data_IF_231963419909
#
_entry.id   IF_231963419909
#
_cell.length_a   1.000
_cell.length_b   1.000
_cell.length_c   1.000
_cell.angle_alpha   90.00
_cell.angle_beta   90.00
_cell.angle_gamma   90.00
#
_symmetry.space_group_name_H-M   'P 1'
#
loop_
_entity.id
_entity.type
_entity.pdbx_description
1 polymer ?
#
# COMPACT_ATOMS: atom_id res chain seq x y z
N UNK A 1 -51.31 -71.27 8.10
CA UNK A 1 -51.25 -70.01 7.63
C UNK A 1 -50.34 -68.97 7.98
N UNK A 2 -48.79 -68.65 7.42
CA UNK A 2 -47.83 -67.53 7.79
C UNK A 2 -48.05 -66.68 7.10
N UNK A 3 -47.98 -65.34 7.29
CA UNK A 3 -48.81 -64.48 7.08
C UNK A 3 -47.22 -63.52 6.74
N UNK A 4 -46.79 -62.80 5.83
CA UNK A 4 -45.78 -62.69 5.44
C UNK A 4 -45.47 -61.13 5.74
N UNK A 5 -46.47 -60.51 5.98
CA UNK A 5 -46.20 -58.85 6.18
C UNK A 5 -45.53 -58.15 7.23
N UNK A 6 -45.36 -58.87 8.24
CA UNK A 6 -43.62 -58.55 9.04
C UNK A 6 -42.63 -58.23 9.14
N UNK A 7 -42.09 -58.33 7.46
CA UNK A 7 -40.53 -58.47 7.56
C UNK A 7 -40.22 -57.13 6.72
N UNK A 8 -41.03 -56.41 6.11
CA UNK A 8 -40.92 -55.00 4.78
C UNK A 8 -40.47 -53.62 5.76
N UNK A 9 -41.22 -53.67 7.09
CA UNK A 9 -40.95 -52.03 7.74
C UNK A 9 -39.86 -52.59 8.47
N UNK A 10 -39.14 -53.38 9.07
CA UNK A 10 -38.26 -53.31 9.91
C UNK A 10 -36.73 -52.85 9.04
N UNK A 11 -37.01 -53.79 7.64
CA UNK A 11 -35.49 -53.35 6.74
C UNK A 11 -35.83 -51.46 6.26
N UNK A 12 -36.85 -50.84 6.11
CA UNK A 12 -37.07 -49.77 5.87
C UNK A 12 -36.82 -48.65 6.79
N UNK A 13 -36.93 -49.22 7.79
CA UNK A 13 -36.58 -47.97 9.56
C UNK A 13 -35.26 -48.29 9.15
N UNK A 14 -34.49 -49.47 9.46
CA UNK A 14 -32.75 -49.64 9.53
C UNK A 14 -32.54 -48.71 8.21
N UNK A 15 -32.61 -48.70 7.28
CA UNK A 15 -32.32 -48.02 5.87
C UNK A 15 -32.27 -46.48 6.17
N UNK A 16 -33.27 -46.17 6.86
CA UNK A 16 -33.12 -44.66 7.34
C UNK A 16 -32.69 -44.18 8.36
N UNK A 17 -32.45 -44.66 9.63
CA UNK A 17 -31.89 -44.56 10.53
C UNK A 17 -29.85 -44.91 10.07
N UNK A 18 -29.69 -45.86 9.67
CA UNK A 18 -28.31 -45.74 8.38
C UNK A 18 -28.12 -44.49 7.73
N UNK A 19 -29.03 -44.03 6.89
CA UNK A 19 -28.87 -43.02 5.99
C UNK A 19 -28.75 -41.69 6.99
N UNK A 20 -29.52 -41.14 8.30
CA UNK A 20 -29.44 -40.58 9.07
C UNK A 20 -28.09 -40.09 9.88
N UNK A 21 -27.70 -41.72 10.44
CA UNK A 21 -25.95 -41.73 10.58
C UNK A 21 -25.16 -41.19 9.90
N UNK A 22 -25.30 -41.42 8.31
CA UNK A 22 -24.35 -41.42 7.43
C UNK A 22 -24.58 -40.17 7.30
N UNK A 23 -25.37 -39.20 7.36
CA UNK A 23 -25.61 -37.36 6.67
C UNK A 23 -25.01 -37.26 8.15
N UNK A 24 -25.24 -37.48 9.38
CA UNK A 24 -24.38 -37.37 10.58
C UNK A 24 -23.02 -37.08 10.21
N UNK A 25 -22.49 -38.20 10.26
CA UNK A 25 -21.25 -38.77 10.09
C UNK A 25 -20.63 -37.98 9.10
N UNK A 26 -20.94 -37.88 8.30
CA UNK A 26 -20.83 -36.74 6.91
C UNK A 26 -20.66 -35.39 7.68
N UNK A 27 -21.67 -35.07 8.16
CA UNK A 27 -21.48 -33.80 8.08
C UNK A 27 -20.42 -33.06 9.38
N UNK A 28 -20.39 -34.30 10.33
CA UNK A 28 -19.14 -33.91 11.41
C UNK A 28 -17.87 -34.34 11.15
N UNK A 29 -17.59 -35.01 9.62
CA UNK A 29 -16.41 -35.34 9.34
C UNK A 29 -16.02 -33.86 8.33
N UNK A 30 -17.02 -33.35 7.94
CA UNK A 30 -17.02 -31.83 7.00
C UNK A 30 -17.02 -30.71 7.70
N UNK A 31 -16.93 -30.68 9.50
CA UNK A 31 -17.32 -29.92 10.19
C UNK A 31 -15.78 -29.49 9.95
N UNK A 32 -14.51 -29.88 10.53
CA UNK A 32 -13.88 -29.30 10.48
C UNK A 32 -13.04 -27.99 8.78
N UNK A 33 -12.99 -28.74 7.81
CA UNK A 33 -13.22 -28.26 6.45
C UNK A 33 -14.19 -26.95 6.34
N UNK A 34 -15.37 -27.24 7.03
CA UNK A 34 -16.14 -25.94 6.83
C UNK A 34 -15.63 -25.07 7.63
N UNK A 35 -15.45 -25.27 9.10
CA UNK A 35 -14.99 -23.88 10.24
C UNK A 35 -13.03 -23.48 9.11
N UNK A 36 -12.32 -24.19 8.63
CA UNK A 36 -11.66 -24.28 7.97
C UNK A 36 -11.83 -23.41 6.77
N UNK A 37 -13.01 -23.12 6.15
CA UNK A 37 -13.21 -22.55 5.18
C UNK A 37 -13.81 -21.08 5.23
N UNK A 38 -14.70 -21.07 6.38
CA UNK A 38 -15.25 -19.71 7.27
C UNK A 38 -14.15 -19.12 7.75
N UNK A 39 -13.53 -19.99 8.27
CA UNK A 39 -11.86 -19.10 8.71
C UNK A 39 -10.89 -18.63 7.69
N UNK A 40 -11.08 -18.87 6.86
CA UNK A 40 -10.29 -18.75 5.53
C UNK A 40 -10.93 -17.37 4.82
N UNK A 41 -12.30 -18.05 4.79
CA UNK A 41 -13.12 -16.83 4.01
C UNK A 41 -13.56 -15.27 4.69
N UNK A 42 -12.81 -15.81 6.20
CA UNK A 42 -12.89 -14.53 7.08
C UNK A 42 -11.89 -13.83 7.17
N UNK A 43 -11.02 -14.84 6.80
CA UNK A 43 -9.27 -14.02 6.67
C UNK A 43 -9.62 -13.29 5.70
N UNK A 44 -9.84 -13.97 4.47
CA UNK A 44 -9.97 -13.29 3.38
C UNK A 44 -10.60 -12.02 2.97
N UNK A 45 -12.11 -11.80 3.91
CA UNK A 45 -12.87 -10.98 3.72
C UNK A 45 -12.28 -9.77 4.93
N UNK A 46 -11.43 -10.11 6.15
CA UNK A 46 -10.71 -9.24 6.60
C UNK A 46 -9.59 -8.55 6.11
N UNK A 47 -8.59 -9.48 5.23
CA UNK A 47 -7.46 -8.96 4.44
C UNK A 47 -8.02 -7.86 3.06
N UNK A 48 -9.56 -8.29 3.00
CA UNK A 48 -10.13 -7.25 1.60
C UNK A 48 -10.76 -6.34 1.80
N UNK A 49 -11.04 -5.94 3.31
CA UNK A 49 -11.68 -5.19 4.04
C UNK A 49 -11.20 -4.26 5.17
N UNK A 50 -9.33 -4.76 5.17
CA UNK A 50 -9.02 -3.71 6.15
C UNK A 50 -9.06 -2.46 5.63
N UNK A 51 -10.09 -1.67 5.79
CA UNK A 51 -10.50 0.01 5.46
C UNK A 51 -9.45 0.79 7.03
N UNK A 52 -8.86 -0.03 7.57
CA UNK A 52 -7.95 0.29 8.39
C UNK A 52 -7.04 -0.35 9.06
N UNK A 53 -5.94 0.41 9.01
CA UNK A 53 -4.58 -0.64 10.29
C UNK A 53 -3.79 0.29 10.65
N UNK A 54 -3.20 -0.42 11.86
CA UNK A 54 -2.59 0.03 13.15
C UNK A 54 -1.40 -0.54 13.22
N UNK A 55 -0.43 -0.45 12.80
CA UNK A 55 0.77 -1.30 12.79
C UNK A 55 2.06 0.00 13.44
N UNK A 56 3.06 -0.63 14.01
CA UNK A 56 4.38 -0.31 14.82
C UNK A 56 4.81 0.66 13.69
N UNK A 57 5.24 1.78 13.72
CA UNK A 57 6.73 2.24 12.81
C UNK A 57 7.35 1.57 12.84
N UNK A 58 7.92 0.90 14.12
CA UNK A 58 9.08 0.02 13.63
C UNK A 58 9.30 -1.10 12.63
N UNK A 59 8.07 -1.72 12.20
CA UNK A 59 8.26 -2.57 11.15
C UNK A 59 8.07 -1.97 10.25
N UNK A 60 8.05 -1.00 9.78
CA UNK A 60 7.95 -0.74 8.37
C UNK A 60 9.36 -0.65 7.85
N UNK A 61 9.45 -0.76 6.40
CA UNK A 61 10.67 -0.84 5.46
C UNK A 61 10.26 -0.51 4.35
N UNK A 62 10.53 1.44 4.81
CA UNK A 62 9.75 1.99 3.28
C UNK A 62 11.20 2.07 2.38
N UNK A 63 10.93 1.46 1.28
CA UNK A 63 11.74 1.43 0.08
C UNK A 63 11.57 3.05 -1.01
N UNK A 64 12.88 3.95 -0.40
CA UNK A 64 12.20 5.45 -0.97
C UNK A 64 13.89 5.67 -1.58
N UNK A 65 13.92 6.07 -2.44
CA UNK A 65 15.24 6.59 -3.56
C UNK A 65 14.59 8.07 -4.17
N UNK A 66 15.58 8.81 -4.22
CA UNK A 66 15.62 9.98 -5.82
C UNK A 66 14.68 11.01 -4.50
N UNK A 67 14.46 11.24 -3.45
CA UNK A 67 13.64 11.90 -3.07
C UNK A 67 13.95 12.88 -1.93
N UNK A 68 15.51 12.92 -1.70
CA UNK A 68 16.77 13.20 -0.98
C UNK A 68 16.78 14.91 -0.91
N UNK A 69 16.40 15.89 -2.13
CA UNK A 69 16.55 17.23 -1.56
C UNK A 69 14.83 17.43 -1.22
N UNK A 70 13.74 16.59 -1.40
CA UNK A 70 12.76 17.00 -0.46
C UNK A 70 12.66 16.54 0.67
N UNK A 71 13.38 15.38 1.06
CA UNK A 71 13.03 15.20 2.71
C UNK A 71 14.25 15.75 3.48
N UNK A 72 14.88 16.59 2.45
CA UNK A 72 15.94 17.95 3.04
C UNK A 72 14.92 18.89 3.65
N UNK A 73 14.47 19.28 2.20
CA UNK A 73 13.03 20.73 2.09
C UNK A 73 12.42 20.21 3.25
N UNK A 74 11.72 19.24 4.03
CA UNK A 74 11.15 19.05 4.99
C UNK A 74 11.46 18.87 6.56
N UNK A 75 12.58 19.29 6.85
CA UNK A 75 13.30 18.71 8.01
C UNK A 75 12.96 19.49 9.03
N UNK A 76 12.25 20.48 8.76
CA UNK A 76 11.33 21.65 9.79
C UNK A 76 10.09 20.75 10.13
N UNK A 77 9.62 20.05 9.27
CA UNK A 77 8.82 19.66 9.21
C UNK A 77 8.84 18.14 10.59
N UNK A 78 10.02 17.75 9.97
CA UNK A 78 10.29 16.54 10.98
C UNK A 78 10.41 16.77 12.22
N UNK A 79 11.29 17.82 12.15
CA UNK A 79 11.65 18.30 13.64
C UNK A 79 10.47 18.92 14.46
N UNK A 80 9.52 19.15 14.18
CA UNK A 80 8.27 19.50 14.59
C UNK A 80 7.76 18.97 15.12
N UNK A 81 6.93 17.85 14.04
CA UNK A 81 6.61 16.16 14.65
C UNK A 81 7.57 15.46 15.92
N UNK A 82 8.99 15.88 15.81
CA UNK A 82 9.84 15.58 16.90
C UNK A 82 10.11 15.54 17.94
N UNK A 83 9.48 17.05 18.27
CA UNK A 83 9.80 17.71 19.30
C UNK A 83 8.86 18.71 19.70
N UNK A 84 6.88 18.71 19.21
CA UNK A 84 6.73 19.63 19.70
C UNK A 84 5.86 20.42 20.29
N UNK A 85 6.39 19.82 21.55
CA UNK A 85 6.93 20.61 22.63
C UNK A 85 7.64 22.50 22.61
N UNK A 86 8.45 22.58 21.08
CA UNK A 86 9.18 23.10 21.10
C UNK A 86 8.65 24.29 20.42
N UNK A 87 7.31 23.88 19.81
CA UNK A 87 6.57 24.53 18.87
C UNK A 87 5.11 25.46 19.00
N UNK A 88 4.76 24.71 20.82
CA UNK A 88 3.44 24.71 21.16
C UNK A 88 2.80 26.14 20.95
N UNK A 89 3.81 27.13 20.86
CA UNK A 89 3.06 28.74 20.95
C UNK A 89 3.23 29.32 19.55
N UNK A 90 3.81 28.23 18.16
CA UNK A 90 3.70 28.70 17.27
C UNK A 90 2.35 27.70 16.71
N UNK A 91 1.08 28.47 16.08
CA UNK A 91 0.13 28.24 15.28
C UNK A 91 0.02 27.11 14.34
N UNK A 92 1.25 26.60 13.85
CA UNK A 92 1.40 25.99 12.67
C UNK A 92 0.77 24.16 12.52
N UNK A 93 -0.29 23.85 12.05
CA UNK A 93 -1.11 22.57 11.69
C UNK A 93 -0.20 21.25 11.39
N UNK A 94 0.20 20.51 11.66
CA UNK A 94 0.59 19.28 11.71
C UNK A 94 -0.47 18.40 10.62
N UNK A 95 -0.59 18.98 9.59
CA UNK A 95 -1.20 18.67 8.89
C UNK A 95 -0.58 18.57 7.57
N UNK A 96 -0.57 17.47 6.59
CA UNK A 96 0.65 17.40 5.26
C UNK A 96 -0.43 16.69 3.93
N UNK A 97 -0.36 17.74 3.39
CA UNK A 97 -0.80 17.17 1.42
C UNK A 97 0.27 16.64 0.89
N UNK A 98 0.47 15.16 0.66
CA UNK A 98 1.72 14.62 -0.42
C UNK A 98 0.35 14.81 -1.62
N UNK A 99 1.26 15.68 -2.72
CA UNK A 99 0.51 15.64 -4.26
C UNK A 99 1.21 14.65 -4.81
N UNK A 100 0.92 13.88 -6.23
CA UNK A 100 1.72 13.45 -7.00
C UNK A 100 0.63 12.35 -7.74
N UNK A 101 1.14 11.73 -9.09
CA UNK A 101 0.82 10.76 -9.53
C UNK A 101 0.26 9.87 -8.83
N UNK A 102 -0.44 8.13 -9.10
CA UNK A 102 -0.58 6.97 -8.91
C UNK A 102 1.30 6.43 -9.13
N UNK A 103 1.25 5.70 -7.83
CA UNK A 103 2.55 5.02 -7.91
C UNK A 103 3.90 5.87 -7.83
N UNK A 104 3.98 6.88 -7.41
CA UNK A 104 5.21 7.87 -7.55
C UNK A 104 5.62 7.71 -6.09
N UNK A 105 5.50 6.51 -5.14
CA UNK A 105 5.97 6.52 -3.58
C UNK A 105 5.35 7.69 -2.66
N UNK A 106 4.38 8.25 -2.66
CA UNK A 106 3.62 8.69 -1.44
C UNK A 106 3.59 8.20 -0.25
N UNK A 107 2.95 6.86 -0.63
CA UNK A 107 2.73 5.79 0.84
C UNK A 107 4.16 5.78 1.16
N UNK A 108 5.22 5.65 0.58
CA UNK A 108 6.22 5.30 0.83
C UNK A 108 7.03 6.51 1.77
N UNK A 109 7.03 7.79 1.04
CA UNK A 109 7.64 8.88 2.19
C UNK A 109 6.48 9.36 3.17
N UNK A 110 5.53 9.22 2.73
CA UNK A 110 4.85 9.00 4.16
C UNK A 110 5.25 8.34 5.52
N UNK A 111 5.47 7.01 5.15
CA UNK A 111 6.17 6.07 5.69
C UNK A 111 7.69 6.72 6.91
N UNK A 112 8.39 6.92 5.38
CA UNK A 112 9.79 7.19 5.92
C UNK A 112 9.61 8.61 6.91
N UNK A 113 8.86 9.86 6.48
CA UNK A 113 8.25 11.04 7.17
C UNK A 113 8.17 10.13 9.02
N UNK A 114 7.32 9.36 8.97
CA UNK A 114 6.81 8.30 10.42
C UNK A 114 8.25 8.30 10.94
N UNK A 115 9.22 7.39 10.46
CA UNK A 115 10.59 7.17 11.08
C UNK A 115 11.18 8.27 11.28
N UNK A 116 11.57 9.12 10.81
CA UNK A 116 12.24 10.30 10.65
C UNK A 116 11.64 11.34 11.78
N UNK A 117 10.09 11.39 12.21
CA UNK A 117 9.71 11.99 12.92
C UNK A 117 9.72 11.15 14.39
N UNK A 118 10.47 10.25 14.42
CA UNK A 118 10.30 9.02 15.19
C UNK A 118 8.68 8.75 16.04
N UNK A 119 7.87 8.63 14.89
CA UNK A 119 6.62 8.36 15.17
C UNK A 119 6.54 6.76 16.47
N UNK A 120 5.71 6.36 16.55
CA UNK A 120 5.79 5.09 17.20
C UNK A 120 5.00 4.22 16.47
N UNK A 121 3.82 4.62 16.58
CA UNK A 121 2.56 3.60 15.41
C UNK A 121 1.71 4.71 14.39
N UNK A 122 1.45 3.68 13.26
CA UNK A 122 1.12 4.56 12.08
C UNK A 122 -0.65 3.89 12.27
N UNK A 123 -1.44 4.76 11.51
CA UNK A 123 -2.85 4.18 11.52
C UNK A 123 -3.34 4.99 10.22
N UNK A 124 -3.62 4.02 9.26
CA UNK A 124 -3.53 3.99 7.90
C UNK A 124 -5.61 3.56 7.57
N UNK A 125 -6.05 4.47 7.00
CA UNK A 125 -7.33 4.63 6.73
C UNK A 125 -7.26 4.42 5.28
N UNK A 126 -7.60 3.27 4.47
CA UNK A 126 -7.35 2.76 3.14
C UNK A 126 -8.15 3.07 2.00
N UNK A 127 -9.43 3.39 2.91
CA UNK A 127 -10.79 3.60 2.71
C UNK A 127 -11.43 4.59 3.11
N UNK A 128 -10.65 6.03 2.67
CA UNK A 128 -11.37 7.19 2.76
C UNK A 128 -12.66 7.73 2.86
N UNK A 129 -13.46 6.82 1.91
CA UNK A 129 -14.88 6.67 1.27
C UNK A 129 -15.92 5.69 2.27
N UNK A 130 -15.03 4.82 3.64
CA UNK A 130 -15.68 4.64 4.55
C UNK A 130 -15.71 4.77 5.98
N UNK A 131 -17.04 5.86 5.79
CA UNK A 131 -17.15 6.31 7.71
C UNK A 131 -17.21 5.77 8.92
N UNK A 132 -17.25 4.43 9.17
CA UNK A 132 -17.11 3.73 9.73
C UNK A 132 -15.50 3.11 10.10
N UNK A 133 -14.50 3.01 8.93
CA UNK A 133 -13.32 3.35 9.35
C UNK A 133 -12.46 5.05 9.43
N UNK A 134 -13.41 5.94 9.42
CA UNK A 134 -12.68 7.26 10.12
C UNK A 134 -13.41 7.27 11.16
N UNK A 135 -14.09 6.79 11.71
CA UNK A 135 -14.61 6.65 13.07
C UNK A 135 -13.87 6.25 13.96
N UNK A 136 -13.34 4.85 13.63
CA UNK A 136 -12.41 3.98 14.16
C UNK A 136 -11.36 4.50 14.27
N UNK A 137 -10.39 5.24 13.06
CA UNK A 137 -9.51 5.63 13.18
C UNK A 137 -9.29 6.78 14.45
N UNK A 138 -10.36 7.46 14.46
CA UNK A 138 -10.46 8.85 15.39
C UNK A 138 -10.83 8.24 16.86
N UNK A 139 -10.71 7.18 16.99
CA UNK A 139 -11.25 6.20 18.21
C UNK A 139 -9.77 5.63 19.08
N UNK A 140 -8.68 5.34 17.22
CA UNK A 140 -7.81 4.52 17.89
C UNK A 140 -6.65 5.89 18.05
N UNK A 141 -6.94 7.22 17.18
CA UNK A 141 -5.95 8.25 17.62
C UNK A 141 -5.83 8.63 19.02
N UNK A 142 -7.33 9.04 19.42
CA UNK A 142 -7.34 9.46 20.89
C UNK A 142 -7.08 8.71 21.21
N UNK A 143 -7.21 7.37 21.66
CA UNK A 143 -6.54 6.31 22.92
C UNK A 143 -5.19 6.31 22.84
N UNK A 144 -4.23 7.08 22.20
CA UNK A 144 -2.65 6.87 22.04
C UNK A 144 -2.48 8.24 22.35
N UNK A 145 -2.90 8.92 23.81
CA UNK A 145 -2.73 9.82 24.42
C UNK A 145 -1.33 10.04 25.10
N UNK A 146 -0.19 9.30 24.89
CA UNK A 146 1.11 9.02 25.08
C UNK A 146 2.25 9.18 24.30
N UNK A 147 1.43 8.28 23.36
CA UNK A 147 2.31 8.15 22.03
C UNK A 147 2.02 8.56 20.70
N UNK A 148 3.51 8.56 19.99
CA UNK A 148 3.33 9.41 18.80
C UNK A 148 3.14 8.98 17.94
N UNK A 149 1.99 9.25 16.91
CA UNK A 149 1.06 8.68 16.13
C UNK A 149 0.72 9.33 14.62
N UNK A 150 1.20 8.70 13.70
CA UNK A 150 0.70 8.77 12.29
C UNK A 150 -0.46 8.62 11.55
N UNK A 151 -1.28 9.58 11.16
CA UNK A 151 -2.78 9.23 10.28
C UNK A 151 -2.11 9.38 9.07
N UNK A 152 -2.39 8.04 8.76
CA UNK A 152 -2.26 8.37 6.88
C UNK A 152 -3.81 8.41 6.34
N UNK A 153 -3.93 9.05 5.51
CA UNK A 153 -5.29 8.72 4.34
C UNK A 153 -4.86 8.61 3.02
N UNK A 154 -4.78 8.21 2.62
CA UNK A 154 -4.23 7.59 1.39
C UNK A 154 -5.33 8.27 0.04
N UNK A 155 -5.15 8.82 -0.96
CA UNK A 155 -6.11 9.00 -1.63
C UNK A 155 -7.30 9.64 -1.03
N UNK A 156 -7.37 10.97 -0.38
CA UNK A 156 -8.27 11.55 0.03
C UNK A 156 -9.35 12.70 -0.82
N UNK A 157 -8.34 12.74 -2.32
CA UNK A 157 -9.16 13.19 -3.41
C UNK A 157 -10.42 12.28 -3.87
N UNK A 158 -10.36 10.63 -2.95
CA UNK A 158 -12.18 9.71 -3.57
C UNK A 158 -13.00 10.39 -2.40
N UNK A 159 -12.34 10.99 -1.39
CA UNK A 159 -14.34 11.15 -0.33
C UNK A 159 -14.71 12.28 -1.49
N UNK A 160 -13.61 13.56 -1.89
CA UNK A 160 -14.26 14.35 -2.47
C UNK A 160 -14.90 14.37 -3.50
N UNK A 161 -14.49 13.26 -4.34
CA UNK A 161 -14.99 13.10 -5.55
C UNK A 161 -16.86 12.87 -5.72
N UNK A 162 -16.95 11.72 -4.36
CA UNK A 162 -17.88 11.43 -4.14
C UNK A 162 -19.22 12.54 -3.51
N UNK A 163 -18.75 13.73 -3.13
CA UNK A 163 -19.26 14.45 -2.68
C UNK A 163 -20.54 14.51 -1.71
N UNK A 164 -20.60 13.54 -0.93
CA UNK A 164 -20.65 13.06 0.37
C UNK A 164 -20.87 13.90 1.53
N UNK A 165 -22.00 15.17 1.85
CA UNK A 165 -21.67 16.17 3.10
C UNK A 165 -21.28 15.16 4.34
N UNK A 166 -21.63 14.20 4.70
CA UNK A 166 -22.02 13.45 5.95
C UNK A 166 -20.94 12.88 6.22
N UNK A 167 -19.94 12.14 4.70
CA UNK A 167 -18.41 11.56 4.90
C UNK A 167 -17.32 12.77 4.86
N UNK A 168 -17.41 14.01 4.43
CA UNK A 168 -16.69 14.99 4.23
C UNK A 168 -16.84 15.80 5.41
N UNK A 169 -18.08 15.60 6.67
CA UNK A 169 -18.16 16.36 7.79
C UNK A 169 -17.19 15.50 8.68
N UNK A 170 -17.21 14.17 8.58
CA UNK A 170 -16.22 13.02 9.21
C UNK A 170 -14.89 13.41 9.21
N UNK A 171 -14.88 13.68 8.08
CA UNK A 171 -13.72 13.48 7.38
C UNK A 171 -12.74 14.76 8.07
N UNK A 172 -13.60 15.72 8.12
CA UNK A 172 -12.81 17.42 8.37
C UNK A 172 -12.93 17.12 10.25
N UNK A 173 -14.14 16.23 10.71
CA UNK A 173 -14.12 16.35 11.91
C UNK A 173 -13.02 15.48 12.29
N UNK A 174 -12.37 14.20 11.91
CA UNK A 174 -11.49 13.31 12.17
C UNK A 174 -9.82 14.46 12.11
N UNK A 175 -9.68 15.52 10.81
CA UNK A 175 -8.50 16.18 10.65
C UNK A 175 -8.47 17.08 12.17
N UNK A 176 -9.48 17.92 11.90
CA UNK A 176 -9.22 19.15 13.09
C UNK A 176 -9.29 18.10 14.41
N UNK A 177 -10.03 17.19 14.89
CA UNK A 177 -9.67 16.33 16.00
C UNK A 177 -8.29 16.07 16.25
N UNK A 178 -7.79 15.87 15.41
CA UNK A 178 -6.37 14.93 15.37
C UNK A 178 -5.16 16.70 15.03
N UNK A 179 -5.58 17.25 14.26
CA UNK A 179 -4.62 18.26 14.64
C UNK A 179 -4.11 19.20 15.98
N UNK A 180 -5.29 19.22 16.47
CA UNK A 180 -5.76 19.65 17.63
C UNK A 180 -4.74 18.92 18.89
N UNK A 181 -4.08 17.96 18.21
CA UNK A 181 -2.86 16.69 19.26
C UNK A 181 -1.99 16.85 18.83
N UNK A 182 -0.87 17.76 19.96
CA UNK A 182 0.58 17.71 19.57
C UNK A 182 1.20 16.10 19.65
N UNK A 183 1.06 15.19 19.30
CA UNK A 183 1.67 14.15 19.71
C UNK A 183 0.95 13.57 18.01
N UNK A 184 0.03 13.87 17.20
CA UNK A 184 -0.10 13.35 16.29
C UNK A 184 0.26 14.61 14.63
N UNK A 185 0.45 13.01 13.81
CA UNK A 185 0.79 14.38 12.08
C UNK A 185 -0.04 13.33 11.60
N UNK A 186 -1.02 14.31 11.04
CA UNK A 186 -1.56 13.95 10.08
C UNK A 186 -1.14 14.13 8.34
N UNK A 187 -0.75 12.91 7.57
CA UNK A 187 -1.08 13.25 6.23
C UNK A 187 -1.92 12.32 5.72
N UNK A 188 -2.46 13.43 4.96
CA UNK A 188 -3.23 12.99 3.51
C UNK A 188 -2.38 12.95 2.02
N UNK A 189 -2.78 11.96 1.17
CA UNK A 189 -2.23 11.66 -0.52
C UNK A 189 -3.08 12.43 -0.93
N UNK A 190 -3.15 12.69 -2.18
CA UNK A 190 -3.62 12.86 -3.59
C UNK A 190 -3.13 12.77 -5.04
N UNK A 191 -4.19 12.45 -5.84
CA UNK A 191 -3.42 12.66 -7.26
C UNK A 191 -3.30 13.46 -8.22
N UNK A 192 -4.61 14.26 -8.13
CA UNK A 192 -4.81 15.48 -8.57
C UNK A 192 -5.40 16.62 -7.57
N UNK A 193 -4.63 17.90 -7.61
CA UNK A 193 -5.02 18.87 -6.80
C UNK A 193 -5.70 19.75 -7.77
N UNK A 194 -7.41 20.61 -7.48
CA UNK A 194 -7.93 21.49 -8.18
C UNK A 194 -7.07 22.74 -6.91
N UNK A 195 -6.61 23.68 -7.68
CA UNK A 195 -5.89 25.19 -6.38
C UNK A 195 -6.90 25.33 -5.75
N UNK A 196 -8.88 25.53 -6.17
CA UNK A 196 -9.40 26.49 -5.17
C UNK A 196 -10.42 24.90 -4.64
N UNK A 197 -9.72 23.94 -4.25
CA UNK A 197 -10.19 22.68 -3.31
C UNK A 197 -10.61 23.41 -1.96
N UNK A 198 -11.52 22.61 -1.35
CA UNK A 198 -11.55 22.68 0.23
C UNK A 198 -10.41 21.49 0.75
N UNK A 199 -10.26 20.72 0.14
CA UNK A 199 -8.98 20.13 0.43
C UNK A 199 -7.89 21.31 0.67
N UNK A 200 -7.46 22.51 -0.25
CA UNK A 200 -6.69 23.60 -0.10
C UNK A 200 -6.66 23.61 1.06
N UNK A 201 -7.39 24.89 1.79
CA UNK A 201 -7.56 25.10 3.07
C UNK A 201 -7.16 24.35 4.29
N UNK A 202 -7.38 22.54 3.89
CA UNK A 202 -7.39 21.93 4.97
C UNK A 202 -5.96 21.43 5.23
N UNK A 203 -5.26 21.87 4.66
CA UNK A 203 -3.62 21.40 4.99
C UNK A 203 -2.32 22.32 4.70
N UNK A 204 -2.00 22.47 5.41
CA UNK A 204 -1.17 23.57 5.76
C UNK A 204 -0.22 23.46 5.36
N UNK A 205 0.58 22.29 4.93
CA UNK A 205 1.78 21.98 4.35
C UNK A 205 1.52 21.11 3.06
N UNK A 206 1.80 21.22 1.88
CA UNK A 206 1.61 20.82 0.74
C UNK A 206 3.01 20.13 0.13
N UNK A 207 3.28 18.97 0.09
CA UNK A 207 4.41 18.53 -0.82
C UNK A 207 3.99 17.98 -1.98
N UNK A 208 4.82 18.58 -3.21
CA UNK A 208 3.81 18.23 -4.24
C UNK A 208 5.54 17.38 -5.02
N UNK A 209 5.44 15.84 -5.20
CA UNK A 209 5.80 14.82 -6.28
C UNK A 209 6.20 15.71 -7.16
N UNK A 210 7.40 14.86 -8.02
CA UNK A 210 7.58 15.10 -9.49
C UNK A 210 6.43 14.38 -10.17
N UNK A 211 6.09 15.03 -11.29
CA UNK A 211 4.76 14.99 -11.79
C UNK A 211 3.20 15.05 -11.21
N UNK A 212 3.54 15.70 -10.04
CA UNK A 212 1.93 16.54 -9.58
C UNK A 212 1.20 16.90 -10.55
N UNK A 213 0.39 16.94 -10.98
CA UNK A 213 0.04 18.01 -11.83
C UNK A 213 -0.55 17.67 -13.20
N UNK A 214 -0.25 16.59 -13.97
CA UNK A 214 -0.26 15.97 -15.07
C UNK A 214 -1.23 15.22 -15.20
N UNK A 215 -1.73 14.81 -16.16
CA UNK A 215 -2.91 13.87 -16.78
C UNK A 215 -2.38 12.86 -17.00
N UNK A 216 -3.18 11.92 -16.29
CA UNK A 216 -2.53 10.68 -16.40
C UNK A 216 -2.68 10.04 -18.10
N UNK A 217 -3.39 10.40 -18.57
CA UNK A 217 -3.97 10.54 -20.10
C UNK A 217 -2.59 11.55 -21.10
N UNK A 218 -2.24 12.23 -21.04
CA UNK A 218 -0.79 12.74 -21.57
C UNK A 218 0.14 12.25 -20.75
N UNK A 219 0.80 11.43 -21.80
CA UNK A 219 2.33 11.08 -21.74
C UNK A 219 3.08 12.01 -21.58
N UNK A 220 3.40 12.52 -20.61
CA UNK A 220 4.19 14.02 -19.81
C UNK A 220 5.32 13.75 -20.45
N UNK A 221 5.56 15.04 -21.45
CA UNK A 221 7.51 15.55 -21.38
C UNK A 221 8.15 15.56 -19.98
N UNK A 222 8.67 14.06 -20.01
CA UNK A 222 9.42 13.43 -18.38
C UNK A 222 10.14 14.94 -17.75
N UNK A 223 9.77 15.83 -16.53
CA UNK A 223 10.50 17.12 -16.44
C UNK A 223 11.96 17.20 -16.17
N UNK A 224 12.58 17.45 -16.17
CA UNK A 224 13.82 17.20 -15.88
C UNK A 224 14.38 16.38 -14.52
N UNK A 225 13.42 17.13 -13.60
CA UNK A 225 13.22 16.91 -12.09
C UNK A 225 12.53 15.37 -11.87
N UNK A 226 11.37 15.15 -12.82
CA UNK A 226 10.86 13.52 -12.46
C UNK A 226 11.90 12.51 -13.39
N UNK A 227 12.77 13.12 -14.51
CA UNK A 227 13.64 12.29 -15.30
C UNK A 227 14.97 12.04 -14.33
N UNK A 228 15.52 13.07 -13.74
CA UNK A 228 16.27 12.97 -12.40
C UNK A 228 15.79 11.89 -11.04
N UNK A 229 14.63 11.95 -10.88
CA UNK A 229 14.31 10.95 -9.55
C UNK A 229 13.95 9.67 -9.89
N UNK A 230 13.46 9.44 -11.46
CA UNK A 230 13.18 8.19 -11.90
C UNK A 230 14.88 6.95 -12.04
N UNK A 231 15.79 8.28 -12.71
CA UNK A 231 17.41 7.73 -12.91
C UNK A 231 17.87 7.20 -11.48
N UNK A 232 17.75 8.00 -10.42
CA UNK A 232 18.22 7.50 -8.80
C UNK A 232 17.19 6.35 -8.66
N UNK A 233 16.00 6.08 -8.74
CA UNK A 233 15.24 5.06 -8.54
C UNK A 233 15.73 4.09 -9.17
N UNK A 234 16.09 4.02 -10.42
CA UNK A 234 16.42 2.97 -11.29
C UNK A 234 17.77 2.26 -10.83
N UNK A 235 18.75 3.46 -10.35
CA UNK A 235 19.85 3.38 -9.91
C UNK A 235 20.41 2.24 -8.56
N UNK A 236 18.88 2.61 -7.98
CA UNK A 236 18.95 2.21 -6.41
C UNK A 236 17.94 0.64 -6.48
N UNK A 237 17.28 0.43 -7.25
CA UNK A 237 16.86 -1.03 -7.99
C UNK A 237 18.07 -2.01 -8.38
N UNK A 238 18.64 -1.14 -9.59
CA UNK A 238 19.42 -2.17 -9.76
C UNK A 238 20.81 -2.53 -8.75
N UNK A 239 21.44 -1.77 -8.15
CA UNK A 239 22.40 -2.11 -6.90
C UNK A 239 21.37 -2.54 -5.51
N UNK A 240 20.34 -2.48 -5.56
CA UNK A 240 19.47 -3.74 -4.54
C UNK A 240 19.36 -4.98 -5.01
N UNK A 241 19.91 -4.98 -6.85
CA UNK A 241 19.68 -6.63 -7.30
C UNK A 241 20.91 -6.88 -7.27
N UNK A 242 22.21 -5.92 -7.57
CA UNK A 242 23.56 -6.21 -7.27
C UNK A 242 23.82 -7.11 -6.33
N UNK A 243 23.60 -6.25 -5.00
CA UNK A 243 23.78 -7.08 -3.20
C UNK A 243 23.61 -8.57 -3.55
N UNK A 244 21.76 -8.70 -4.09
CA UNK A 244 21.44 -9.68 -4.02
C UNK A 244 22.13 -11.12 -4.67
N UNK A 245 22.65 -10.22 -5.52
CA UNK A 245 23.99 -11.17 -6.24
C UNK A 245 24.08 -11.43 -7.67
N UNK A 246 23.21 -10.52 -8.10
CA UNK A 246 22.69 -10.44 -9.57
C UNK A 246 23.57 -9.46 -10.62
N UNK A 247 23.84 -10.30 -11.44
CA UNK A 247 24.82 -9.67 -12.67
C UNK A 247 24.34 -9.19 -13.84
N UNK A 248 25.52 -8.11 -14.52
CA UNK A 248 24.66 -7.65 -16.03
C UNK A 248 25.74 -8.45 -16.54
N UNK A 249 25.59 -8.87 -17.84
CA UNK A 249 25.78 -9.44 -19.41
C UNK A 249 24.93 -8.65 -20.52
N UNK A 250 26.29 -8.80 -21.07
CA UNK A 250 26.09 -7.74 -22.50
C UNK A 250 25.32 -6.69 -22.18
N UNK A 251 24.88 -5.49 -21.28
CA UNK A 251 24.97 -4.57 -21.19
C UNK A 251 24.80 -4.01 -20.10
N UNK A 252 25.51 -2.87 -20.03
CA UNK A 252 26.45 -1.99 -19.07
C UNK A 252 25.83 -1.35 -18.33
N UNK A 253 25.87 -0.93 -16.94
CA UNK A 253 24.87 -0.07 -15.81
C UNK A 253 23.91 0.99 -16.44
N UNK A 254 24.73 1.82 -17.14
CA UNK A 254 24.00 3.03 -17.48
C UNK A 254 23.04 2.57 -18.98
N UNK A 255 22.95 2.02 -19.79
CA UNK A 255 22.21 1.30 -20.38
C UNK A 255 21.44 0.75 -20.29
N UNK A 256 21.43 -0.34 -19.23
CA UNK A 256 20.39 -0.88 -18.32
C UNK A 256 19.79 0.29 -18.20
N UNK A 257 19.94 1.05 -17.78
CA UNK A 257 19.29 2.14 -16.63
C UNK A 257 18.78 3.05 -17.74
N UNK A 258 18.96 3.44 -18.98
CA UNK A 258 18.83 4.36 -19.74
C UNK A 258 17.11 3.55 -20.56
N UNK A 259 17.56 2.06 -21.31
CA UNK A 259 16.77 1.52 -21.90
C UNK A 259 14.96 1.69 -20.68
N UNK A 260 15.17 1.23 -19.21
CA UNK A 260 14.12 1.74 -18.55
C UNK A 260 13.54 2.80 -18.64
N UNK A 261 14.40 4.18 -18.33
CA UNK A 261 14.08 5.54 -18.28
C UNK A 261 13.27 5.76 -19.30
N UNK A 262 13.68 5.72 -20.89
CA UNK A 262 13.45 5.83 -22.40
C UNK A 262 11.39 4.97 -22.27
N UNK A 263 11.54 3.94 -21.09
CA UNK A 263 10.04 3.43 -21.51
C UNK A 263 8.72 3.60 -19.94
N UNK A 264 9.34 4.09 -19.12
CA UNK A 264 9.10 4.14 -17.89
C UNK A 264 8.25 5.45 -17.31
N UNK A 265 7.46 5.51 -16.92
CA UNK A 265 6.86 7.13 -16.32
C UNK A 265 6.70 6.94 -14.88
N UNK A 266 6.66 6.18 -14.17
CA UNK A 266 6.39 6.20 -12.79
C UNK A 266 7.36 4.89 -12.17
N UNK A 267 7.75 5.59 -10.87
CA UNK A 267 8.74 4.61 -9.59
C UNK A 267 8.88 2.66 -9.67
N UNK A 268 7.54 2.51 -9.79
CA UNK A 268 6.55 1.39 -9.62
C UNK A 268 6.90 0.56 -10.69
N UNK A 269 6.76 1.07 -11.99
CA UNK A 269 7.31 0.25 -13.12
C UNK A 269 8.60 -0.03 -13.28
N UNK A 270 9.56 0.85 -12.66
CA UNK A 270 10.69 0.56 -12.12
C UNK A 270 11.20 -0.95 -11.82
N UNK A 271 10.33 -1.05 -10.68
CA UNK A 271 10.04 -1.55 -9.11
C UNK A 271 9.81 -2.78 -10.21
N UNK A 272 8.54 -3.10 -11.02
CA UNK A 272 8.27 -4.25 -11.67
C UNK A 272 9.12 -4.87 -13.00
N UNK A 273 9.95 -3.89 -13.48
CA UNK A 273 10.40 -4.36 -14.52
C UNK A 273 11.84 -5.13 -13.64
N UNK A 274 12.48 -4.75 -12.63
CA UNK A 274 13.60 -5.14 -12.15
C UNK A 274 13.39 -6.43 -11.42
N UNK A 275 12.28 -6.45 -10.43
CA UNK A 275 11.41 -8.04 -10.30
C UNK A 275 11.22 -8.63 -11.65
N UNK A 276 10.56 -8.94 -12.42
CA UNK A 276 10.68 -9.32 -13.88
C UNK A 276 11.67 -9.87 -14.26
N UNK A 277 13.01 -8.94 -14.37
CA UNK A 277 14.37 -9.56 -14.74
C UNK A 277 14.76 -10.03 -13.62
N UNK A 278 14.91 -9.98 -12.39
CA UNK A 278 15.30 -11.23 -11.65
C UNK A 278 13.89 -12.38 -11.29
N UNK A 279 12.98 -12.55 -11.36
CA UNK A 279 12.54 -13.67 -11.10
C UNK A 279 13.15 -14.38 -12.65
N UNK A 280 13.06 -13.81 -13.79
CA UNK A 280 13.58 -14.51 -15.06
C UNK A 280 14.68 -14.84 -15.24
N UNK A 281 15.12 -13.98 -14.52
CA UNK A 281 16.93 -14.63 -15.06
C UNK A 281 17.06 -16.06 -13.38
N UNK A 282 16.57 -16.31 -12.38
CA UNK A 282 15.99 -17.08 -11.07
C UNK A 282 15.76 -18.40 -11.81
N UNK A 283 14.48 -17.87 -12.62
CA UNK A 283 13.97 -19.24 -13.67
C UNK A 283 15.43 -20.04 -14.43
N UNK A 284 15.89 -18.81 -15.28
CA UNK A 284 17.16 -19.40 -16.01
C UNK A 284 18.42 -19.75 -15.47
N UNK A 285 18.34 -19.44 -14.32
CA UNK A 285 19.77 -20.24 -13.39
C UNK A 285 18.92 -21.56 -13.06
N UNK A 286 17.35 -21.79 -12.57
CA UNK A 286 16.78 -23.30 -12.31
C UNK A 286 16.99 -24.39 -13.14
N UNK A 287 16.69 -23.43 -14.01
CA UNK A 287 16.44 -24.37 -15.57
C UNK A 287 17.30 -25.07 -16.68
N UNK A 288 17.74 -23.94 -16.48
CA UNK A 288 19.75 -24.14 -17.66
C UNK A 288 20.71 -24.28 -17.34
N UNK A 289 20.70 -24.33 -16.08
CA UNK A 289 22.23 -24.38 -15.12
C UNK A 289 23.33 -23.42 -15.19
N UNK A 290 22.39 -22.15 -15.63
CA UNK A 290 23.40 -21.22 -15.54
C UNK A 290 24.60 -20.35 -14.73
N UNK A 291 25.43 -20.39 -14.44
CA UNK A 291 26.52 -20.17 -13.29
C UNK A 291 26.05 -18.67 -12.39
N UNK A 292 25.00 -18.63 -12.64
CA UNK A 292 24.44 -17.54 -11.59
C UNK A 292 23.54 -16.71 -11.92
N UNK A 293 23.02 -15.88 -11.36
CA UNK A 293 21.64 -15.40 -11.96
C UNK A 293 22.14 -13.71 -13.04
N UNK A 294 21.79 -14.12 -13.91
CA UNK A 294 22.39 -12.72 -14.42
C UNK A 294 21.29 -11.98 -15.36
N UNK A 295 21.52 -10.72 -15.36
CA UNK A 295 20.82 -9.85 -16.25
C UNK A 295 21.18 -9.76 -17.56
N UNK A 296 20.45 -10.15 -18.63
CA UNK A 296 20.90 -10.25 -20.11
C UNK A 296 20.40 -8.86 -20.82
N UNK A 297 20.49 -8.63 -21.75
CA UNK A 297 19.50 -7.47 -22.70
C UNK A 297 18.62 -7.80 -23.08
N UNK A 298 18.25 -9.67 -23.41
CA UNK A 298 17.20 -10.32 -23.90
C UNK A 298 16.52 -10.29 -22.43
N UNK A 299 16.18 -10.18 -21.27
CA UNK A 299 15.73 -10.41 -20.46
C UNK A 299 15.48 -8.85 -19.69
N UNK A 300 15.71 -8.04 -20.20
CA UNK A 300 15.55 -6.62 -19.99
C UNK A 300 14.68 -6.55 -21.11
N UNK A 301 14.90 -6.35 -22.00
CA UNK A 301 13.87 -6.21 -22.78
C UNK A 301 12.83 -6.66 -23.14
N UNK A 302 12.08 -7.74 -22.41
CA UNK A 302 11.45 -8.86 -22.42
C UNK A 302 10.70 -8.28 -20.70
N UNK A 303 11.42 -8.00 -19.90
CA UNK A 303 10.69 -7.40 -18.88
C UNK A 303 10.05 -6.03 -19.09
N UNK A 304 10.74 -4.78 -19.83
CA UNK A 304 9.89 -3.74 -20.05
C UNK A 304 8.94 -4.16 -21.01
N UNK A 305 8.99 -4.79 -21.82
CA UNK A 305 7.48 -5.28 -22.99
C UNK A 305 6.39 -6.12 -22.18
N UNK A 306 6.47 -6.34 -20.92
CA UNK A 306 5.62 -7.22 -19.91
C UNK A 306 5.13 -5.74 -19.00
N UNK A 307 5.78 -5.20 -18.64
CA UNK A 307 5.41 -4.15 -18.16
C UNK A 307 4.68 -2.82 -19.00
N UNK A 308 5.48 -2.48 -20.14
CA UNK A 308 4.64 -1.33 -20.77
C UNK A 308 3.58 -2.02 -21.54
N UNK A 309 3.25 -3.04 -21.86
CA UNK A 309 1.66 -3.65 -22.28
C UNK A 309 0.89 -3.73 -21.52
N UNK A 310 1.00 -3.45 -19.96
CA UNK A 310 -0.45 -3.53 -19.14
C UNK A 310 -0.99 -2.11 -18.82
#
# INVERSE_FOLDING_TARGET
>A
MFDPASGSDSALLLTEEILVLATIVGSVAALPAFIEFISDRRKRRERVYLSLDDVPVSSLSPRLAGLDDLLEGIADLVDRARTPAAYQDLKIGNEVLIIGPNQCGKKSLAQRIAQMAGMERLVTVYNPRDSDALAKAKGIVRGYKRKKVMLLLPRIDLAYQLGDPVLLAELDALIETTSEQTNVLVIATTVAFAADSDLDNMFGIKLALPGAGLDPADRPEISAEAGSMLSKVTQFYLAEAQRRGFRLEGVSEPEFCSRILDCVVNPAEIEDIVVLCETTAIYRMRTRKASGTIFTREILETAIARVVAR
#
